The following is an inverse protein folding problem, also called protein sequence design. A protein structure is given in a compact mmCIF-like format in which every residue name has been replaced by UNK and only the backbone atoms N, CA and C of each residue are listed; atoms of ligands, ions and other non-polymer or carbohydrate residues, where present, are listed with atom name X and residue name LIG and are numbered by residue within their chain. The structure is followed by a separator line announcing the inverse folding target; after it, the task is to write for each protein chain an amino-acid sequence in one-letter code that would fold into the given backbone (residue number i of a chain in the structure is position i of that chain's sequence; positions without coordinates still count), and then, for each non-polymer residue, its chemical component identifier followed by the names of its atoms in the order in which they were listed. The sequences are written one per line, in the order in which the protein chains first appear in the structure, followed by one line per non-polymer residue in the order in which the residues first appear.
data_IF_002506941053
#
_entry.id   IF_002506941053
#
_cell.length_a   1.000
_cell.length_b   1.000
_cell.length_c   1.000
_cell.angle_alpha   90.00
_cell.angle_beta   90.00
_cell.angle_gamma   90.00
#
_symmetry.space_group_name_H-M   'P 1'
#
loop_
_entity.id
_entity.type
_entity.pdbx_description
1 polymer ?
#
# COMPACT_ATOMS: atom_id res chain seq x y z
N UNK A 1 13.88 -23.18 -4.61
CA UNK A 1 12.82 -23.64 -5.44
C UNK A 1 13.05 -24.94 -4.65
N UNK A 2 12.05 -25.54 -3.53
CA UNK A 2 11.92 -26.66 -2.95
C UNK A 2 11.80 -28.11 -3.73
N UNK A 3 12.19 -29.30 -3.68
CA UNK A 3 12.14 -30.27 -4.62
C UNK A 3 10.74 -30.87 -4.63
N UNK A 4 10.01 -30.73 -3.82
CA UNK A 4 8.44 -30.66 -4.48
C UNK A 4 7.91 -30.21 -5.41
N UNK A 5 8.24 -28.99 -6.02
CA UNK A 5 7.50 -28.35 -7.21
C UNK A 5 8.34 -28.76 -8.07
N UNK A 6 10.02 -29.22 -8.31
CA UNK A 6 10.16 -30.06 -9.41
C UNK A 6 9.79 -31.34 -9.23
N UNK A 7 9.71 -32.10 -8.24
CA UNK A 7 8.96 -33.53 -8.86
C UNK A 7 7.53 -33.37 -9.36
N UNK A 8 6.82 -32.38 -9.33
CA UNK A 8 5.72 -31.85 -9.69
C UNK A 8 5.54 -31.67 -11.33
N UNK A 9 6.53 -31.12 -11.34
CA UNK A 9 6.42 -30.30 -12.78
C UNK A 9 7.01 -31.34 -13.55
N UNK A 10 7.91 -32.19 -13.22
CA UNK A 10 8.24 -33.64 -13.92
C UNK A 10 7.53 -34.52 -14.54
N UNK A 11 6.43 -34.66 -13.46
CA UNK A 11 4.85 -35.60 -13.36
C UNK A 11 3.93 -34.57 -14.70
N UNK A 12 3.93 -33.43 -14.30
CA UNK A 12 3.44 -32.82 -15.55
C UNK A 12 3.72 -33.31 -16.85
N UNK A 13 4.85 -32.59 -16.93
CA UNK A 13 5.80 -33.08 -18.13
C UNK A 13 5.76 -34.36 -18.77
N UNK A 14 5.60 -35.57 -17.65
CA UNK A 14 5.53 -37.17 -17.95
C UNK A 14 4.26 -36.93 -18.72
N UNK A 15 3.29 -36.90 -17.91
CA UNK A 15 1.81 -36.90 -18.23
C UNK A 15 1.37 -35.96 -19.93
N UNK A 16 1.78 -35.01 -20.04
CA UNK A 16 1.80 -34.65 -21.52
C UNK A 16 2.58 -35.39 -22.61
N UNK A 17 3.74 -35.89 -22.25
CA UNK A 17 4.47 -36.35 -23.53
C UNK A 17 4.14 -37.72 -23.57
N UNK A 18 2.97 -38.93 -22.79
CA UNK A 18 2.33 -39.60 -23.10
C UNK A 18 1.07 -39.85 -22.66
N UNK A 19 -0.02 -39.19 -23.73
CA UNK A 19 -1.12 -39.17 -23.34
C UNK A 19 -2.29 -40.59 -23.83
N UNK A 20 -1.38 -41.56 -23.91
CA UNK A 20 -1.56 -42.73 -24.55
C UNK A 20 -1.82 -43.96 -23.07
N UNK A 21 -1.50 -43.08 -21.72
CA UNK A 21 -2.04 -44.48 -20.54
C UNK A 21 -3.08 -44.24 -20.12
N UNK A 22 -4.36 -45.21 -20.10
CA UNK A 22 -5.11 -45.34 -20.13
C UNK A 22 -5.45 -45.94 -18.57
N UNK A 23 -4.28 -45.86 -17.44
CA UNK A 23 -4.49 -46.54 -16.23
C UNK A 23 -5.14 -45.66 -15.21
N UNK A 24 -6.18 -46.04 -14.23
CA UNK A 24 -6.23 -46.13 -12.97
C UNK A 24 -5.16 -44.79 -12.28
N UNK A 25 -4.15 -45.16 -12.14
CA UNK A 25 -3.03 -44.15 -11.70
C UNK A 25 -2.69 -42.79 -12.52
N UNK A 26 -2.86 -43.05 -14.04
CA UNK A 26 -3.31 -41.68 -14.81
C UNK A 26 -4.52 -40.92 -14.29
N UNK A 27 -5.75 -41.51 -14.02
CA UNK A 27 -6.61 -40.46 -13.60
C UNK A 27 -6.47 -40.12 -12.44
N UNK A 28 -6.03 -40.75 -11.30
CA UNK A 28 -5.55 -40.38 -10.02
C UNK A 28 -4.32 -39.14 -10.18
N UNK A 29 -3.48 -39.28 -10.97
CA UNK A 29 -2.64 -38.31 -11.53
C UNK A 29 -3.17 -36.96 -12.08
N UNK A 30 -4.02 -37.02 -12.63
CA UNK A 30 -4.58 -35.53 -13.27
C UNK A 30 -5.91 -35.13 -12.64
N UNK A 31 -6.03 -35.67 -11.36
CA UNK A 31 -7.20 -35.72 -9.83
C UNK A 31 -6.50 -34.79 -8.78
N UNK A 32 -5.22 -35.54 -8.59
CA UNK A 32 -4.13 -34.65 -8.02
C UNK A 32 -3.72 -33.52 -8.54
N UNK A 33 -3.22 -33.37 -9.65
CA UNK A 33 -2.46 -32.29 -10.47
C UNK A 33 -3.84 -31.32 -10.05
N UNK A 34 -5.18 -31.59 -10.53
CA UNK A 34 -6.50 -30.87 -10.41
C UNK A 34 -6.53 -30.36 -9.50
N UNK A 35 -6.52 -30.93 -8.14
CA UNK A 35 -6.65 -30.52 -6.85
C UNK A 35 -5.64 -29.77 -6.60
N UNK A 36 -4.30 -30.07 -6.92
CA UNK A 36 -3.18 -29.01 -6.29
C UNK A 36 -2.93 -27.51 -6.72
N UNK A 37 -3.40 -28.15 -8.65
CA UNK A 37 -3.95 -26.29 -9.21
C UNK A 37 -5.35 -25.94 -8.62
N UNK A 38 -5.93 -26.45 -7.89
CA UNK A 38 -6.87 -25.86 -7.12
C UNK A 38 -6.14 -25.15 -5.64
N UNK A 39 -5.99 -26.20 -5.18
CA UNK A 39 -5.07 -25.68 -4.24
C UNK A 39 -4.25 -24.45 -4.50
N UNK A 40 -3.35 -24.20 -4.97
CA UNK A 40 -2.52 -23.36 -5.87
C UNK A 40 -3.00 -22.04 -6.20
N UNK A 41 -4.39 -22.27 -7.12
CA UNK A 41 -5.01 -20.97 -7.70
C UNK A 41 -5.96 -20.33 -6.30
N UNK A 42 -6.57 -20.81 -5.61
CA UNK A 42 -7.26 -20.83 -4.81
C UNK A 42 -6.43 -20.21 -3.18
N UNK A 43 -5.62 -19.21 -3.45
CA UNK A 43 -4.24 -18.88 -2.26
C UNK A 43 -5.79 -17.68 -1.83
N UNK A 44 -5.27 -17.85 -0.66
CA UNK A 44 -6.10 -16.53 -0.01
C UNK A 44 -4.71 -15.38 0.16
N UNK A 45 -5.21 -14.80 -1.09
CA UNK A 45 -4.25 -13.55 -0.51
C UNK A 45 -4.60 -12.20 0.52
N UNK A 46 -3.68 -11.82 1.21
CA UNK A 46 -3.67 -10.72 2.36
C UNK A 46 -2.70 -9.43 1.55
N UNK A 47 -3.77 -8.06 1.29
CA UNK A 47 -3.24 -7.05 1.01
C UNK A 47 -2.91 -6.12 2.34
N UNK A 48 -1.71 -5.56 2.47
CA UNK A 48 -1.90 -4.54 3.82
C UNK A 48 -1.43 -3.07 3.14
N UNK A 49 -2.63 -2.26 3.47
CA UNK A 49 -2.80 -0.98 3.07
C UNK A 49 -1.76 -0.05 4.62
N UNK A 50 -0.76 0.17 4.41
CA UNK A 50 -0.20 1.10 5.08
C UNK A 50 -0.20 2.85 4.55
N UNK A 51 -0.80 3.37 5.44
CA UNK A 51 -1.26 4.84 5.69
C UNK A 51 -1.02 5.36 6.76
N UNK A 52 -0.96 7.13 6.21
CA UNK A 52 -0.23 8.28 7.14
C UNK A 52 -0.96 9.48 7.02
N UNK A 53 -1.16 10.39 7.52
CA UNK A 53 -1.36 11.47 7.23
C UNK A 53 -1.10 12.50 7.09
N UNK A 54 -1.04 13.37 6.53
CA UNK A 54 -0.08 15.19 6.19
C UNK A 54 -1.30 15.94 6.68
N UNK A 55 -0.82 17.60 6.79
CA UNK A 55 -1.71 18.08 6.86
C UNK A 55 -2.80 18.25 8.44
N UNK A 56 -2.92 19.12 9.01
CA UNK A 56 -3.76 19.20 10.01
C UNK A 56 -5.37 19.68 10.02
N UNK A 57 -5.92 19.49 10.07
CA UNK A 57 -7.56 20.13 9.61
C UNK A 57 -7.60 21.03 10.98
N UNK A 58 -7.03 21.38 12.11
CA UNK A 58 -7.38 22.46 12.60
C UNK A 58 -6.23 23.25 12.77
N UNK A 59 -5.18 23.48 12.04
CA UNK A 59 -4.30 24.34 11.45
C UNK A 59 -5.17 25.17 10.55
N UNK A 60 -5.08 26.77 10.92
CA UNK A 60 -5.81 27.70 9.97
C UNK A 60 -5.21 28.08 9.09
N UNK A 61 -3.61 27.88 8.85
CA UNK A 61 -2.81 28.18 8.12
C UNK A 61 -2.42 27.17 6.95
N UNK A 62 -3.21 25.70 7.09
CA UNK A 62 -2.65 24.93 6.17
C UNK A 62 -4.28 24.67 5.38
N UNK A 63 -4.24 24.76 4.09
CA UNK A 63 -4.97 24.45 2.92
C UNK A 63 -5.85 23.14 2.48
N UNK A 64 -4.87 21.87 2.74
CA UNK A 64 -4.91 20.62 2.40
C UNK A 64 -4.90 19.70 3.28
N UNK A 65 -5.61 19.04 3.46
CA UNK A 65 -5.51 17.81 4.22
C UNK A 65 -4.88 16.16 3.32
N UNK A 66 -4.06 15.90 3.62
CA UNK A 66 -3.48 14.48 2.62
C UNK A 66 -4.05 13.19 4.24
N UNK A 67 -4.54 11.72 3.36
CA UNK A 67 -4.70 10.66 4.18
C UNK A 67 -4.06 9.94 2.93
N UNK A 68 -3.11 9.12 2.61
CA UNK A 68 -2.39 8.37 1.94
C UNK A 68 -0.96 7.69 2.32
N UNK A 69 -0.80 6.98 1.41
CA UNK A 69 -0.14 5.48 1.50
C UNK A 69 -0.34 4.44 0.39
N UNK A 70 0.16 3.30 0.31
CA UNK A 70 0.54 1.90 -0.53
C UNK A 70 0.04 1.05 0.33
N UNK A 71 -0.38 -0.14 -1.11
CA UNK A 71 -0.85 -1.52 -0.92
C UNK A 71 0.33 -2.21 -1.16
N UNK A 72 0.38 -3.24 -0.31
CA UNK A 72 1.37 -4.32 -0.68
C UNK A 72 0.86 -5.52 -0.67
N UNK A 73 1.86 -6.46 -0.88
CA UNK A 73 1.55 -7.74 -0.70
C UNK A 73 2.05 -8.39 0.59
N UNK A 74 1.92 -9.35 1.70
CA UNK A 74 2.13 -9.52 2.72
C UNK A 74 3.83 -10.20 2.72
N UNK A 75 4.06 -10.68 1.67
CA UNK A 75 5.38 -11.28 2.17
C UNK A 75 6.20 -10.68 1.04
N UNK A 76 5.80 -9.08 0.96
CA UNK A 76 6.73 -7.90 0.78
C UNK A 76 7.28 -7.04 1.56
N UNK A 77 6.60 -7.19 2.72
CA UNK A 77 6.63 -6.30 3.99
C UNK A 77 8.00 -6.16 4.18
N UNK A 78 9.08 -7.42 4.15
CA UNK A 78 10.31 -7.85 4.76
C UNK A 78 11.08 -7.04 3.60
N UNK A 79 11.16 -7.09 2.41
CA UNK A 79 11.73 -6.55 1.58
C UNK A 79 11.62 -5.13 1.10
N UNK A 80 10.66 -4.64 1.64
CA UNK A 80 10.23 -3.00 1.75
C UNK A 80 11.25 -2.44 3.09
N UNK A 81 11.09 -3.40 4.19
CA UNK A 81 11.82 -2.81 5.63
C UNK A 81 13.66 -3.03 4.82
N UNK A 82 14.01 -4.06 4.40
CA UNK A 82 15.02 -4.24 4.23
C UNK A 82 16.00 -3.24 3.23
N UNK A 83 15.33 -2.30 1.81
CA UNK A 83 15.19 -1.58 1.13
C UNK A 83 15.72 -0.17 2.03
N UNK A 84 14.34 0.24 2.81
CA UNK A 84 14.48 1.47 3.50
C UNK A 84 15.83 1.46 4.41
N UNK A 85 16.31 -0.05 5.13
CA UNK A 85 17.15 0.30 6.34
C UNK A 85 18.49 0.23 5.02
N UNK A 86 18.22 -0.34 3.83
CA UNK A 86 19.78 -0.15 2.62
C UNK A 86 20.30 1.47 2.87
N UNK A 87 19.07 1.97 2.21
CA UNK A 87 18.98 2.95 2.16
C UNK A 87 19.51 4.15 3.43
N UNK A 88 18.60 4.28 4.31
CA UNK A 88 19.30 4.94 5.81
C UNK A 88 20.56 4.28 5.76
N UNK A 89 21.11 3.65 5.78
CA UNK A 89 22.51 2.94 6.15
C UNK A 89 23.44 3.57 5.14
N UNK A 90 23.40 3.76 3.76
CA UNK A 90 24.05 4.21 2.51
C UNK A 90 24.17 5.88 3.28
N UNK A 91 23.76 6.59 3.53
CA UNK A 91 23.67 7.85 3.63
C UNK A 91 23.81 8.32 5.27
N UNK A 92 23.76 7.64 5.49
CA UNK A 92 23.72 7.75 7.41
C UNK A 92 24.57 7.46 8.27
N UNK A 93 24.96 5.53 7.41
CA UNK A 93 25.65 4.78 8.34
C UNK A 93 24.45 4.13 9.50
N UNK A 94 23.60 4.71 9.39
CA UNK A 94 22.95 4.17 10.06
C UNK A 94 21.48 3.40 9.98
N UNK A 95 21.07 2.35 10.61
CA UNK A 95 19.52 2.25 10.10
C UNK A 95 18.58 1.88 10.91
N UNK A 96 18.57 2.97 11.96
CA UNK A 96 18.51 3.05 13.32
C UNK A 96 17.40 4.14 13.49
N UNK A 97 17.61 5.21 12.36
CA UNK A 97 17.15 6.78 12.21
C UNK A 97 15.75 6.20 11.68
N UNK A 98 14.81 6.84 12.15
CA UNK A 98 13.21 7.19 11.21
C UNK A 98 13.42 7.95 9.85
N UNK A 99 12.75 7.12 8.93
CA UNK A 99 12.46 8.09 7.75
C UNK A 99 11.36 9.03 7.98
N UNK A 100 11.16 10.11 8.94
CA UNK A 100 10.21 11.19 8.61
C UNK A 100 10.97 12.11 7.52
N UNK A 101 10.27 12.31 6.57
CA UNK A 101 10.01 12.92 5.56
C UNK A 101 10.11 14.65 5.99
N UNK A 102 9.38 15.35 7.06
CA UNK A 102 9.56 16.64 7.42
C UNK A 102 10.90 17.20 7.90
N UNK A 103 10.86 16.31 9.28
CA UNK A 103 12.33 16.41 9.47
C UNK A 103 13.34 16.02 8.99
N UNK A 104 13.74 15.04 8.25
CA UNK A 104 14.65 14.90 7.27
C UNK A 104 14.84 16.04 6.23
N UNK A 105 13.71 16.34 5.55
CA UNK A 105 13.90 17.54 4.88
C UNK A 105 14.14 19.04 4.88
N UNK A 106 13.34 19.35 5.99
CA UNK A 106 13.55 20.54 7.30
C UNK A 106 15.10 20.55 7.93
N UNK A 107 15.75 19.57 8.19
CA UNK A 107 17.00 19.42 8.90
C UNK A 107 16.80 19.76 10.18
N UNK A 108 15.84 19.12 10.96
CA UNK A 108 15.57 19.31 12.55
C UNK A 108 16.09 17.97 13.11
N UNK A 109 16.13 18.97 14.59
CA UNK A 109 16.40 17.56 15.38
C UNK A 109 18.04 16.64 14.99
N UNK A 110 17.71 15.54 14.83
CA UNK A 110 19.42 15.00 14.74
C UNK A 110 19.89 14.81 12.76
N UNK A 111 19.05 15.66 12.15
CA UNK A 111 19.01 15.93 10.49
C UNK A 111 19.90 17.15 10.79
N UNK A 112 19.96 17.61 11.39
CA UNK A 112 20.91 19.01 11.14
C UNK A 112 22.37 18.81 11.12
N UNK A 113 22.65 17.23 11.53
CA UNK A 113 24.29 17.02 11.22
C UNK A 113 24.58 16.25 9.86
N UNK A 114 23.50 16.39 8.77
CA UNK A 114 23.43 15.59 7.56
C UNK A 114 23.28 17.26 6.78
N UNK A 115 24.22 17.05 5.68
CA UNK A 115 24.14 17.91 4.29
C UNK A 115 22.83 17.79 3.76
N UNK A 116 22.01 19.29 3.15
CA UNK A 116 20.70 18.64 2.83
C UNK A 116 20.98 17.98 1.64
N UNK A 117 21.97 17.98 0.53
CA UNK A 117 22.54 16.97 -0.28
C UNK A 117 21.60 15.20 0.04
N UNK A 118 22.36 14.89 0.95
CA UNK A 118 21.92 13.81 2.10
C UNK A 118 20.41 13.55 2.20
N UNK A 119 20.27 14.58 2.77
CA UNK A 119 18.91 14.38 3.22
C UNK A 119 17.82 14.54 1.98
N UNK A 120 18.01 15.26 0.99
CA UNK A 120 17.27 15.93 0.00
C UNK A 120 17.39 14.06 -0.91
N UNK A 121 18.45 13.06 -0.97
CA UNK A 121 18.79 11.80 -1.46
C UNK A 121 17.98 11.07 -0.66
N UNK A 122 17.93 10.89 0.64
CA UNK A 122 17.48 9.40 1.08
C UNK A 122 16.13 9.88 0.55
N UNK A 123 15.21 11.07 0.96
CA UNK A 123 14.01 10.88 0.19
C UNK A 123 13.76 10.49 -1.61
N UNK A 124 14.48 10.91 -2.01
CA UNK A 124 14.65 10.70 -3.56
C UNK A 124 14.54 9.18 -3.96
N UNK A 125 15.76 8.37 -3.27
CA UNK A 125 16.20 7.50 -3.64
C UNK A 125 15.45 6.52 -2.82
N UNK A 126 13.88 6.77 -1.59
CA UNK A 126 13.19 5.58 -1.28
C UNK A 126 11.75 6.33 -2.23
N UNK A 127 11.38 7.32 -2.79
CA UNK A 127 10.95 7.53 -3.94
C UNK A 127 11.23 7.09 -4.91
N UNK A 128 12.37 6.71 -5.34
CA UNK A 128 12.85 5.77 -6.55
C UNK A 128 12.72 4.72 -6.39
N UNK A 129 13.31 4.34 -5.19
CA UNK A 129 12.62 2.95 -4.75
C UNK A 129 11.06 2.42 -5.54
N UNK A 130 10.60 3.18 -4.73
CA UNK A 130 8.58 3.05 -4.78
C UNK A 130 8.22 2.78 -6.66
N UNK A 131 8.83 3.70 -6.79
CA UNK A 131 8.93 3.84 -8.59
C UNK A 131 8.99 2.54 -9.39
N UNK A 132 10.28 1.91 -9.28
CA UNK A 132 10.81 1.32 -9.59
C UNK A 132 10.53 -0.12 -9.25
N UNK A 133 9.83 -0.64 -8.10
CA UNK A 133 9.02 -0.94 -7.46
C UNK A 133 7.52 -1.64 -8.04
N UNK A 134 7.06 -0.59 -8.59
CA UNK A 134 5.56 -0.52 -9.07
C UNK A 134 5.33 -1.26 -10.10
N UNK A 135 4.24 -2.19 -10.65
CA UNK A 135 3.14 -2.57 -9.11
C UNK A 135 3.39 -3.44 -8.29
N UNK A 136 5.00 -4.44 -8.79
CA UNK A 136 4.64 -5.40 -7.61
C UNK A 136 4.71 -5.24 -5.91
N UNK A 137 5.35 -4.62 -5.50
CA UNK A 137 5.91 -4.44 -4.53
C UNK A 137 4.41 -3.18 -3.96
N UNK A 138 4.47 -2.40 -4.66
CA UNK A 138 3.46 -0.76 -4.27
C UNK A 138 2.71 -0.60 -4.92
N UNK A 139 1.38 -0.19 -4.72
CA UNK A 139 -0.11 0.30 -5.27
C UNK A 139 -0.46 1.16 -4.30
N UNK A 140 -0.36 2.98 -4.93
CA UNK A 140 -0.29 3.77 -4.13
C UNK A 140 -1.82 4.36 -4.31
N UNK A 141 -2.16 4.86 -2.88
CA UNK A 141 -3.64 5.13 -2.70
C UNK A 141 -3.71 6.58 -1.67
N UNK A 142 -4.19 7.54 -2.15
CA UNK A 142 -4.51 9.02 -1.67
C UNK A 142 -5.86 9.19 -1.49
N UNK A 143 -6.13 10.16 -0.53
CA UNK A 143 -7.53 11.19 -0.40
C UNK A 143 -6.55 12.47 -0.02
N UNK A 144 -6.87 13.50 -1.11
CA UNK A 144 -6.54 15.15 -0.50
C UNK A 144 -7.92 16.43 -1.12
N UNK A 145 -8.03 16.61 0.24
CA UNK A 145 -9.06 17.79 0.49
C UNK A 145 -8.83 18.66 0.95
N UNK A 146 -9.07 20.18 0.12
CA UNK A 146 -9.68 21.38 1.31
C UNK A 146 -10.18 21.46 2.51
N UNK A 147 -9.06 21.94 3.11
CA UNK A 147 -9.56 22.68 4.45
C UNK A 147 -10.93 23.17 4.72
N UNK A 148 -11.36 23.85 3.82
CA UNK A 148 -12.49 24.71 3.75
C UNK A 148 -13.84 23.80 3.74
N UNK A 149 -13.88 22.61 3.37
CA UNK A 149 -14.62 21.06 3.77
C UNK A 149 -15.09 20.77 4.91
N UNK A 150 -16.87 20.80 5.17
CA UNK A 150 -16.93 19.79 6.67
C UNK A 150 -16.23 18.14 6.37
N UNK A 151 -16.24 18.04 7.54
CA UNK A 151 -15.74 16.30 7.78
C UNK A 151 -14.45 15.70 7.36
N UNK A 152 -13.81 16.65 6.99
CA UNK A 152 -12.32 16.40 5.92
C UNK A 152 -11.81 15.14 6.56
N UNK A 153 -11.56 14.67 7.87
CA UNK A 153 -11.14 13.24 8.33
C UNK A 153 -12.08 11.90 8.13
N UNK A 154 -13.51 12.18 7.85
CA UNK A 154 -14.32 10.90 7.48
C UNK A 154 -14.08 11.01 6.16
N UNK A 155 -14.16 12.27 5.77
CA UNK A 155 -13.72 11.75 3.84
C UNK A 155 -12.78 11.27 3.58
N UNK A 156 -11.77 11.80 3.82
CA UNK A 156 -10.39 11.29 3.90
C UNK A 156 -10.00 9.32 4.11
N UNK A 157 -11.17 9.42 5.12
CA UNK A 157 -11.12 7.92 5.60
C UNK A 157 -11.80 7.30 4.49
N UNK A 158 -12.80 7.50 4.35
CA UNK A 158 -13.86 7.19 3.28
C UNK A 158 -13.34 6.57 1.82
N UNK A 159 -12.73 7.88 1.11
CA UNK A 159 -12.12 7.78 0.28
C UNK A 159 -10.93 6.90 -0.12
N UNK A 160 -9.77 6.67 0.38
CA UNK A 160 -9.14 6.25 0.47
C UNK A 160 -9.74 4.49 0.80
N UNK A 161 -9.76 4.06 2.34
CA UNK A 161 -10.55 2.51 2.29
C UNK A 161 -11.38 2.36 1.11
N UNK A 162 -12.29 2.83 0.38
CA UNK A 162 -13.58 2.62 -0.65
C UNK A 162 -12.01 2.16 -2.07
N UNK A 163 -11.38 2.89 -2.39
CA UNK A 163 -10.22 2.73 -3.41
C UNK A 163 -9.72 1.67 -3.27
N UNK A 164 -8.98 1.05 -1.90
CA UNK A 164 -8.31 0.03 -1.57
C UNK A 164 -9.18 -1.10 -1.88
N UNK A 165 -10.45 -1.18 -1.23
CA UNK A 165 -11.31 -2.69 -1.26
C UNK A 165 -11.95 -2.28 -2.62
N UNK A 166 -12.01 -1.46 -3.49
CA UNK A 166 -12.22 -1.71 -5.04
C UNK A 166 -11.06 -2.60 -5.77
N UNK A 167 -10.17 -1.95 -5.24
CA UNK A 167 -8.74 -2.51 -5.66
C UNK A 167 -8.56 -4.04 -5.66
N UNK A 168 -9.25 -4.11 -4.34
CA UNK A 168 -9.23 -5.65 -3.77
C UNK A 168 -10.24 -6.58 -4.98
N UNK A 169 -11.67 -5.65 -4.65
CA UNK A 169 -12.55 -6.29 -5.42
C UNK A 169 -12.08 -6.80 -7.14
N UNK A 170 -11.36 -5.67 -7.84
CA UNK A 170 -10.90 -5.85 -8.86
C UNK A 170 -9.87 -7.12 -9.08
N UNK A 171 -9.36 -6.96 -8.32
CA UNK A 171 -8.16 -8.49 -8.29
C UNK A 171 -8.91 -9.87 -8.74
N UNK A 172 -9.94 -9.82 -7.55
CA UNK A 172 -11.19 -11.14 -7.21
C UNK A 172 -11.77 -10.90 -9.24
N UNK A 173 -12.48 -10.24 -9.91
CA UNK A 173 -13.35 -10.18 -10.69
C UNK A 173 -12.28 -10.42 -11.97
N UNK A 174 -10.80 -10.16 -11.81
CA UNK A 174 -9.91 -10.18 -13.02
C UNK A 174 -8.81 -11.27 -13.11
N UNK A 175 -8.85 -11.71 -11.86
CA UNK A 175 -7.54 -12.82 -11.64
C UNK A 175 -8.20 -14.13 -10.65
N UNK A 176 -9.69 -13.74 -10.42
CA UNK A 176 -10.18 -15.11 -9.38
C UNK A 176 -9.26 -15.00 -8.40
N UNK A 177 -8.59 -14.04 -7.75
CA UNK A 177 -7.66 -13.56 -6.72
C UNK A 177 -8.64 -13.64 -5.20
N UNK A 178 -8.70 -14.33 -4.70
CA UNK A 178 -9.75 -14.06 -3.21
C UNK A 178 -8.99 -13.55 -2.45
N UNK A 179 -8.72 -12.25 -2.77
CA UNK A 179 -7.86 -11.36 -1.78
C UNK A 179 -8.81 -10.03 -0.53
N UNK A 180 -7.76 -10.47 0.24
CA UNK A 180 -8.88 -9.56 1.87
C UNK A 180 -7.52 -8.51 2.19
N UNK A 181 -8.16 -7.00 2.55
CA UNK A 181 -7.09 -6.02 2.74
C UNK A 181 -6.81 -5.96 4.20
N UNK A 182 -6.10 -5.28 4.64
CA UNK A 182 -6.10 -5.23 6.07
C UNK A 182 -5.26 -3.74 6.35
N UNK A 183 -6.10 -2.35 6.69
CA UNK A 183 -5.60 -1.73 6.80
C UNK A 183 -4.68 -1.07 8.02
N UNK A 184 -3.25 -0.52 7.99
CA UNK A 184 -2.50 -0.40 8.92
C UNK A 184 -2.18 1.17 8.93
N UNK A 185 -2.86 1.84 9.75
CA UNK A 185 -2.27 3.18 10.17
C UNK A 185 -1.09 3.56 10.85
N UNK A 186 -0.47 4.97 11.14
CA UNK A 186 0.67 5.44 12.04
C UNK A 186 -0.48 5.77 13.17
N UNK A 187 -0.12 5.61 14.44
CA UNK A 187 -0.79 6.11 15.49
C UNK A 187 -1.03 6.77 15.86
N UNK A 188 -2.12 7.41 16.08
CA UNK A 188 -3.42 8.51 16.32
C UNK A 188 -4.13 8.61 16.95
N UNK A 189 -4.69 9.98 17.60
CA UNK A 189 -5.58 10.61 18.17
C UNK A 189 -7.14 10.03 17.12
N UNK A 190 -7.08 9.17 15.88
CA UNK A 190 -8.07 9.24 15.30
C UNK A 190 -8.30 7.75 15.42
N UNK A 191 -7.62 6.95 15.96
CA UNK A 191 -7.79 5.22 16.30
C UNK A 191 -9.12 4.68 16.01
N UNK A 192 -9.40 5.13 17.35
CA UNK A 192 -11.36 4.73 18.06
C UNK A 192 -12.28 4.92 16.56
N UNK A 193 -11.85 6.35 15.97
CA UNK A 193 -13.08 6.77 14.78
C UNK A 193 -12.47 6.21 13.37
N UNK A 194 -11.57 6.00 13.33
CA UNK A 194 -11.26 4.97 12.24
C UNK A 194 -11.83 3.75 12.22
N UNK A 195 -11.48 3.05 13.64
CA UNK A 195 -12.40 1.45 14.04
C UNK A 195 -13.68 1.70 13.40
N UNK A 196 -14.49 2.74 14.13
CA UNK A 196 -15.70 2.94 14.03
C UNK A 196 -16.28 2.83 12.79
N UNK A 197 -15.74 4.23 12.26
CA UNK A 197 -16.05 4.30 10.32
C UNK A 197 -16.14 2.90 9.61
N UNK A 198 -14.66 1.96 9.93
CA UNK A 198 -14.55 0.96 9.29
C UNK A 198 -15.50 -0.34 9.47
N UNK A 199 -16.03 -0.04 10.86
CA UNK A 199 -17.26 -1.21 11.27
C UNK A 199 -18.43 -0.64 10.48
N UNK A 200 -18.97 0.26 10.63
CA UNK A 200 -20.07 1.32 9.92
C UNK A 200 -19.91 1.29 8.35
N UNK A 201 -18.73 1.15 7.70
CA UNK A 201 -18.32 1.08 6.25
C UNK A 201 -18.92 -0.49 6.34
N UNK A 202 -18.72 -1.39 6.72
CA UNK A 202 -18.44 -2.62 6.50
C UNK A 202 -19.97 -3.26 6.64
N UNK A 203 -20.90 -2.93 7.43
CA UNK A 203 -21.86 -3.22 7.96
C UNK A 203 -23.42 -2.41 7.11
N UNK A 204 -23.23 -0.85 7.04
CA UNK A 204 -24.27 -0.23 6.46
C UNK A 204 -23.62 0.68 5.24
N UNK A 205 -22.29 0.88 4.79
CA UNK A 205 -21.60 1.00 4.06
C UNK A 205 -21.33 3.03 4.15
N UNK A 206 -20.38 3.79 3.47
CA UNK A 206 -20.16 4.67 3.80
C UNK A 206 -21.00 6.01 3.50
N UNK A 207 -21.16 7.32 3.34
CA UNK A 207 -21.81 8.51 2.98
C UNK A 207 -22.58 8.27 1.26
N UNK A 208 -21.74 7.52 0.60
CA UNK A 208 -21.68 6.70 -0.96
C UNK A 208 -22.65 5.77 -0.99
N UNK A 209 -23.13 5.10 0.31
CA UNK A 209 -23.85 3.71 0.27
C UNK A 209 -22.82 2.64 -0.12
N UNK A 210 -21.17 2.96 -0.65
CA UNK A 210 -20.61 1.80 -0.46
C UNK A 210 -19.70 1.15 0.64
N UNK A 211 -19.65 -0.13 0.81
CA UNK A 211 -19.95 -1.04 1.90
C UNK A 211 -17.79 -1.66 1.60
N UNK A 212 -17.23 -1.69 2.83
CA UNK A 212 -16.40 -2.42 2.67
C UNK A 212 -16.34 -3.44 2.70
N UNK A 213 -16.36 -4.29 1.64
CA UNK A 213 -16.70 -5.77 1.77
C UNK A 213 -15.64 -6.54 1.49
N UNK A 214 -14.47 -6.00 1.51
CA UNK A 214 -13.00 -7.06 1.05
C UNK A 214 -12.33 -6.61 2.13
N UNK A 215 -12.52 -5.96 3.29
CA UNK A 215 -11.63 -6.06 4.87
C UNK A 215 -11.77 -7.25 5.29
N UNK A 216 -10.57 -7.60 5.70
CA UNK A 216 -10.36 -8.65 6.82
C UNK A 216 -10.60 -8.50 8.47
N UNK A 217 -9.90 -7.05 8.62
CA UNK A 217 -10.33 -6.57 9.88
C UNK A 217 -10.96 -5.09 9.83
N UNK A 218 -11.37 -4.51 11.49
CA UNK A 218 -11.30 -3.16 11.23
C UNK A 218 -9.18 -2.68 11.05
N UNK A 219 -9.10 -1.19 11.58
CA UNK A 219 -7.49 -1.03 11.26
C UNK A 219 -6.89 -1.04 12.21
N UNK A 220 -5.60 -1.64 11.99
CA UNK A 220 -4.65 -1.41 12.89
C UNK A 220 -3.69 -0.16 13.27
N UNK A 221 -3.42 0.28 14.22
CA UNK A 221 -2.38 1.25 14.41
C UNK A 221 -0.78 0.50 14.84
N UNK A 222 0.64 0.83 14.50
CA UNK A 222 1.48 0.92 14.29
C UNK A 222 2.34 2.46 14.65
N UNK A 223 3.34 2.39 16.06
CA UNK A 223 4.25 3.35 15.93
C UNK A 223 5.24 3.66 14.90
N UNK A 224 5.18 4.71 14.19
CA UNK A 224 5.90 4.86 13.12
C UNK A 224 7.39 4.76 13.07
N UNK A 225 8.01 4.67 14.47
CA UNK A 225 8.96 4.91 15.00
C UNK A 225 10.14 3.54 14.82
N UNK A 226 9.14 2.22 14.91
CA UNK A 226 9.45 0.84 14.77
C UNK A 226 8.87 0.25 13.05
N UNK A 227 8.17 1.17 12.19
CA UNK A 227 7.41 0.21 11.25
C UNK A 227 8.23 1.45 9.63
N UNK A 228 8.93 0.56 9.23
CA UNK A 228 9.61 1.18 7.87
C UNK A 228 8.43 1.34 6.33
N UNK A 229 7.51 0.62 7.11
CA UNK A 229 6.31 0.34 5.97
C UNK A 229 5.41 2.03 5.85
N UNK A 230 5.10 2.07 7.39
CA UNK A 230 4.58 3.45 7.83
C UNK A 230 5.26 4.94 7.46
N UNK A 231 6.65 4.42 7.93
CA UNK A 231 7.39 5.63 7.34
C UNK A 231 7.38 6.18 5.58
N UNK A 232 7.34 4.71 5.28
CA UNK A 232 7.03 5.07 3.45
C UNK A 232 5.93 5.71 3.43
N UNK A 233 4.92 5.12 4.21
CA UNK A 233 3.76 5.56 3.85
C UNK A 233 3.69 7.55 4.33
N UNK A 234 4.31 7.89 5.58
CA UNK A 234 4.73 9.11 5.66
C UNK A 234 5.36 10.17 4.31
N UNK A 235 5.84 9.58 3.92
CA UNK A 235 6.65 9.77 2.78
C UNK A 235 5.54 9.92 1.77
N UNK A 236 4.86 9.16 1.26
CA UNK A 236 3.65 9.31 0.00
C UNK A 236 2.86 10.46 0.70
N UNK A 237 2.26 10.34 1.79
CA UNK A 237 1.36 11.67 1.83
C UNK A 237 2.11 13.06 2.25
N UNK A 238 3.18 13.41 2.35
CA UNK A 238 4.38 14.18 2.63
C UNK A 238 4.51 14.50 1.33
N UNK A 239 4.68 13.94 0.32
CA UNK A 239 4.99 14.10 -1.34
C UNK A 239 3.53 14.90 -1.71
N UNK A 240 2.26 14.33 -1.29
CA UNK A 240 0.92 14.86 -1.60
C UNK A 240 0.86 16.38 -1.52
N UNK A 241 0.92 16.55 -0.14
CA UNK A 241 0.85 17.30 0.72
C UNK A 241 1.72 18.37 0.48
N UNK A 242 2.96 18.45 0.07
CA UNK A 242 4.28 18.89 -0.67
C UNK A 242 3.22 19.68 -2.31
N UNK A 243 2.97 18.94 -2.78
CA UNK A 243 2.32 19.54 -4.46
C UNK A 243 1.02 20.31 -3.81
N UNK A 244 0.14 20.00 -2.96
CA UNK A 244 -0.90 20.85 -2.99
C UNK A 244 -1.43 21.94 -2.20
N UNK A 245 -0.31 22.11 -1.06
CA UNK A 245 -0.27 22.99 -0.57
C UNK A 245 0.90 23.91 -0.47
N UNK A 246 1.94 23.29 -0.80
CA UNK A 246 2.99 24.35 -1.91
C UNK A 246 3.44 24.53 -3.26
N UNK A 247 2.49 23.68 -3.92
CA UNK A 247 2.88 23.48 -5.35
C UNK A 247 4.23 23.18 -5.93
N UNK A 248 4.82 21.87 -4.68
CA UNK A 248 5.96 22.12 -5.02
C UNK A 248 5.97 20.23 -5.87
N UNK A 249 6.26 20.13 -6.62
CA UNK A 249 6.25 18.56 -7.48
C UNK A 249 7.20 17.64 -7.71
N UNK A 250 8.29 18.07 -6.59
CA UNK A 250 9.67 18.06 -6.53
C UNK A 250 9.69 15.86 -5.79
N UNK A 251 8.50 16.21 -5.25
CA UNK A 251 8.53 14.36 -4.94
C UNK A 251 7.57 14.12 -5.67
N UNK A 252 6.16 14.32 -5.85
CA UNK A 252 5.28 13.58 -6.11
C UNK A 252 5.65 13.41 -7.83
N UNK A 253 6.08 14.37 -8.21
CA UNK A 253 6.01 14.01 -10.12
C UNK A 253 7.19 12.59 -10.03
N UNK A 254 7.59 11.73 -8.95
CA UNK A 254 8.39 10.38 -9.07
C UNK A 254 7.57 9.80 -8.86
N UNK A 255 6.47 9.84 -7.98
CA UNK A 255 5.75 8.79 -7.65
C UNK A 255 4.01 9.06 -8.61
N UNK A 256 3.94 9.70 -9.36
CA UNK A 256 2.65 10.10 -9.89
C UNK A 256 1.80 8.93 -10.48
N UNK A 257 2.81 8.24 -10.97
CA UNK A 257 2.44 7.11 -11.91
C UNK A 257 2.28 5.42 -11.24
N UNK A 258 2.54 5.77 -9.85
CA UNK A 258 2.36 4.61 -8.96
C UNK A 258 1.24 4.71 -8.08
N UNK A 259 0.28 5.48 -8.88
CA UNK A 259 -1.45 5.56 -7.92
C UNK A 259 -1.99 4.24 -8.50
N UNK A 260 -2.86 3.85 -8.08
CA UNK A 260 -3.87 2.18 -8.70
C UNK A 260 -4.59 3.20 -10.03
N UNK A 261 -4.35 2.35 -11.04
CA UNK A 261 -4.92 2.44 -12.55
C UNK A 261 -5.52 0.85 -13.24
N UNK A 262 -6.72 1.66 -13.88
CA UNK A 262 -7.46 0.22 -14.51
C UNK A 262 -8.04 0.88 -15.76
N UNK A 263 -7.83 0.21 -16.86
CA UNK A 263 -7.43 0.67 -18.33
C UNK A 263 -6.84 2.40 -18.27
N UNK A 264 -6.08 2.43 -17.54
CA UNK A 264 -5.55 3.54 -18.23
C UNK A 264 -5.97 4.89 -17.40
N UNK A 265 -6.73 4.60 -16.77
CA UNK A 265 -7.60 5.20 -16.13
C UNK A 265 -6.92 5.07 -13.92
N UNK A 266 -6.59 6.46 -13.63
CA UNK A 266 -6.33 6.69 -12.24
C UNK A 266 -7.46 6.33 -11.39
N UNK A 267 -7.49 5.83 -10.47
CA UNK A 267 -8.42 5.17 -9.24
C UNK A 267 -8.19 5.08 -7.92
N UNK A 268 -6.63 5.45 -7.62
CA UNK A 268 -5.87 5.45 -6.22
C UNK A 268 -5.70 6.51 -5.75
N UNK A 269 -5.72 7.77 -6.90
CA UNK A 269 -6.02 8.96 -6.01
C UNK A 269 -7.23 9.59 -5.96
N UNK A 270 -8.10 10.45 -4.99
CA UNK A 270 -9.05 11.41 -5.05
C UNK A 270 -8.55 12.97 -4.44
N UNK A 271 -9.10 13.96 -5.33
CA UNK A 271 -8.56 15.15 -5.29
C UNK A 271 -10.37 15.97 -4.86
N UNK A 272 -10.05 16.66 -3.57
CA UNK A 272 -11.11 17.84 -3.58
C UNK A 272 -10.57 19.10 -3.09
N UNK A 273 -10.47 19.75 -4.15
CA UNK A 273 -10.16 21.49 -4.36
C UNK A 273 -11.26 21.91 -3.85
N UNK A 274 -10.97 22.95 -2.94
CA UNK A 274 -11.85 24.60 -2.84
C UNK A 274 -12.72 24.37 -4.29
N UNK A 275 -13.78 24.85 -4.06
CA UNK A 275 -15.30 24.84 -4.65
C UNK A 275 -14.69 26.82 -4.92
#
# INVERSE_FOLDING_TARGET
MNGGLKNLMVLLYMCILFPRVKSAAFKWCVEVSRLALFFLSNGVFMYLLYADDSGVVSDPNVNYSVLAGFATFENQTFWIQKAVDDIMLKYTGRSDLELHASPIRSGKGIWRGFTKSKREDILIDTLNYIKENYPRQFILFGAVISNSNDDVPEELFSQLTSRFDKYLKRKFLKHDESARGLAIFDKSKMENQYQNWSKIYQTLGNKLNEKLNNFAEVPLFLESSISRSIQVADLIAFSLFRKFEYNDDAYYSIIKDCFDKDNNKQHGLYVLEKK
#
